data_IF_984644862858
#
_entry.id   IF_984644862858
#
_cell.length_a   1.000
_cell.length_b   1.000
_cell.length_c   1.000
_cell.angle_alpha   90.00
_cell.angle_beta   90.00
_cell.angle_gamma   90.00
#
_symmetry.space_group_name_H-M   'P 1'
#
loop_
_entity.id
_entity.type
_entity.pdbx_description
1 polymer ?
#
# COMPACT_ATOMS: atom_id res chain seq x y z
N UNK A 1 -1.86 -2.41 8.10
CA UNK A 1 -0.13 -2.98 7.91
C UNK A 1 0.23 -1.38 7.22
N UNK A 2 1.09 -0.44 7.47
CA UNK A 2 1.67 0.75 6.92
C UNK A 2 3.16 0.65 6.76
N UNK A 3 3.39 1.44 6.10
CA UNK A 3 4.97 1.08 5.46
C UNK A 3 5.13 2.81 4.63
N UNK A 4 6.41 3.44 5.21
CA UNK A 4 6.72 4.42 4.64
C UNK A 4 7.56 3.98 3.15
N UNK A 5 7.42 4.79 2.04
CA UNK A 5 7.57 4.74 0.61
C UNK A 5 8.89 5.91 0.56
N UNK A 6 9.95 5.47 -0.65
CA UNK A 6 10.93 6.75 -0.82
C UNK A 6 10.34 7.89 -1.52
N UNK A 7 10.81 8.36 -0.76
CA UNK A 7 10.02 9.88 -1.11
C UNK A 7 9.88 10.33 0.21
N UNK A 8 9.54 12.07 0.79
CA UNK A 8 10.04 12.40 1.64
C UNK A 8 8.39 12.58 2.44
N UNK A 9 7.15 12.04 1.70
CA UNK A 9 6.02 12.17 1.93
C UNK A 9 5.31 11.13 1.43
N UNK A 10 5.36 10.21 1.24
CA UNK A 10 4.78 8.69 0.87
C UNK A 10 4.12 7.99 1.85
N UNK A 11 3.44 7.34 2.29
CA UNK A 11 2.89 6.53 2.78
C UNK A 11 2.16 5.69 2.25
N UNK A 12 2.07 4.13 2.42
CA UNK A 12 1.16 3.17 1.97
C UNK A 12 1.03 2.37 3.05
N UNK A 13 -0.62 2.21 2.91
CA UNK A 13 -1.17 1.20 4.28
C UNK A 13 -2.14 -0.09 3.41
N UNK A 14 -2.42 -1.47 3.94
CA UNK A 14 -2.73 -2.61 3.58
C UNK A 14 -3.91 -2.62 4.66
N UNK A 15 -5.05 -2.91 4.57
CA UNK A 15 -6.18 -3.17 5.61
C UNK A 15 -6.91 -4.22 5.70
N UNK A 16 -7.80 -4.42 6.61
CA UNK A 16 -8.96 -5.97 6.74
C UNK A 16 -9.78 -5.67 5.91
N UNK A 17 -10.31 -4.22 5.84
CA UNK A 17 -11.38 -3.86 4.94
C UNK A 17 -11.03 -3.81 3.36
N UNK A 18 -9.97 -4.56 3.07
CA UNK A 18 -9.16 -5.07 1.52
C UNK A 18 -9.38 -3.65 0.81
N UNK A 19 -8.33 -2.90 1.72
CA UNK A 19 -7.78 -1.23 0.64
C UNK A 19 -6.50 -1.69 1.08
N UNK A 20 -5.68 -1.23 0.05
CA UNK A 20 -4.55 -0.48 0.17
C UNK A 20 -4.41 1.14 -0.51
N UNK A 21 -3.93 1.60 0.53
CA UNK A 21 -4.58 3.23 0.12
C UNK A 21 -2.83 4.26 0.08
N UNK A 22 -2.78 4.98 -0.54
CA UNK A 22 -1.61 6.10 -0.45
C UNK A 22 -1.85 7.26 0.44
N UNK A 23 -0.84 7.34 0.80
CA UNK A 23 -1.22 8.72 1.20
C UNK A 23 0.20 9.87 1.38
N UNK A 24 -0.43 10.92 1.33
CA UNK A 24 0.67 12.53 1.14
C UNK A 24 0.60 12.65 2.29
N UNK A 25 1.54 12.79 3.47
CA UNK A 25 2.09 13.45 4.41
C UNK A 25 2.13 14.72 4.48
N UNK A 26 2.54 15.31 3.33
CA UNK A 26 2.60 16.69 2.99
C UNK A 26 0.99 17.54 2.84
N UNK A 27 0.63 16.77 2.17
CA UNK A 27 -0.76 17.28 2.19
C UNK A 27 -2.42 16.64 2.60
N UNK A 28 -1.66 15.72 3.75
CA UNK A 28 -2.92 15.29 5.06
C UNK A 28 -3.65 14.58 4.46
N UNK A 29 -3.76 14.03 2.89
CA UNK A 29 -4.63 13.48 2.30
C UNK A 29 -4.24 12.05 1.58
N UNK A 30 -5.41 11.63 1.51
CA UNK A 30 -5.44 10.24 0.33
C UNK A 30 -4.89 10.09 -0.72
N UNK A 31 -4.10 9.96 -1.42
CA UNK A 31 -3.65 10.02 -3.07
C UNK A 31 -4.01 9.33 -3.92
N UNK A 32 -4.72 7.63 -3.33
CA UNK A 32 -4.91 6.70 -4.42
C UNK A 32 -5.63 5.89 -3.73
N UNK A 33 -6.41 4.71 -3.95
CA UNK A 33 -7.21 3.50 -3.20
C UNK A 33 -7.08 2.20 -4.04
N UNK A 34 -6.67 1.37 -3.68
CA UNK A 34 -6.64 -0.16 -4.28
C UNK A 34 -7.99 -1.24 -3.96
N UNK A 35 -8.51 -1.40 -3.65
CA UNK A 35 -9.89 -2.44 -3.17
C UNK A 35 -9.19 -3.78 -4.24
N UNK A 36 -9.39 -4.62 -3.02
CA UNK A 36 -8.99 -6.08 -3.22
C UNK A 36 -10.20 -6.81 -2.40
N UNK A 37 -10.55 -7.65 -3.36
CA UNK A 37 -12.00 -8.47 -2.63
C UNK A 37 -11.44 -9.57 -1.75
N UNK A 38 -10.75 -9.36 -0.71
CA UNK A 38 -10.01 -9.77 0.93
C UNK A 38 -10.12 -9.16 1.59
N UNK A 39 -10.18 -9.88 2.76
CA UNK A 39 -9.10 -8.94 3.68
C UNK A 39 -7.93 -9.28 3.62
N UNK A 40 -7.06 -8.24 4.25
CA UNK A 40 -5.70 -7.93 4.11
C UNK A 40 -5.20 -8.38 5.40
N UNK A 41 -4.18 -9.19 5.84
CA UNK A 41 -3.58 -9.61 7.11
C UNK A 41 -2.07 -9.27 7.32
N UNK A 42 -1.44 -9.23 5.93
CA UNK A 42 0.06 -8.28 5.92
C UNK A 42 -0.09 -7.91 5.19
N UNK A 43 1.21 -7.17 4.57
CA UNK A 43 2.39 -6.62 3.33
C UNK A 43 3.61 -6.59 3.75
N UNK A 44 4.29 -6.56 2.41
CA UNK A 44 5.17 -6.05 2.74
C UNK A 44 5.73 -5.35 0.81
N UNK A 45 7.06 -4.17 1.78
CA UNK A 45 7.04 -3.53 0.69
C UNK A 45 8.83 -3.08 0.28
N UNK A 46 8.90 -2.93 -0.68
CA UNK A 46 9.94 -2.52 -1.42
C UNK A 46 10.05 -1.46 -1.60
N UNK A 47 10.96 -0.65 -0.54
CA UNK A 47 10.92 1.20 -0.73
C UNK A 47 11.58 1.79 -2.05
N UNK A 48 12.77 0.87 -2.20
CA UNK A 48 13.31 1.47 -3.59
C UNK A 48 12.77 1.33 -4.98
N UNK A 49 11.86 0.22 -4.76
CA UNK A 49 11.21 0.00 -6.61
C UNK A 49 9.91 -0.24 -5.93
N UNK A 50 9.54 0.65 -4.90
CA UNK A 50 8.04 1.01 -4.73
C UNK A 50 6.47 -0.51 -4.88
N UNK A 51 7.73 -1.53 -5.03
CA UNK A 51 6.62 -2.76 -5.05
C UNK A 51 5.80 -3.34 -3.98
N UNK A 52 4.82 -3.89 -3.96
CA UNK A 52 3.96 -4.00 -2.59
C UNK A 52 3.53 -5.23 -2.90
N UNK A 53 3.76 -5.89 -1.53
CA UNK A 53 2.74 -7.58 -2.00
C UNK A 53 1.75 -7.60 -0.81
N UNK A 54 0.99 -7.82 -0.82
CA UNK A 54 -0.13 -8.04 -0.04
C UNK A 54 -0.35 -9.28 0.49
N UNK A 55 -1.31 -9.75 1.50
CA UNK A 55 -1.39 -11.15 2.00
C UNK A 55 -2.62 -11.00 2.52
N UNK A 56 -3.63 -12.32 1.99
CA UNK A 56 -5.02 -12.52 2.57
C UNK A 56 -5.15 -14.42 2.60
N UNK A 57 -6.11 -14.75 3.28
CA UNK A 57 -6.83 -16.00 3.02
C UNK A 57 -6.84 -16.58 1.44
N UNK A 58 -6.95 -16.23 0.77
CA UNK A 58 -7.26 -16.08 -0.96
C UNK A 58 -6.14 -16.20 -1.41
N UNK A 59 -4.83 -15.86 -0.53
CA UNK A 59 -3.65 -15.72 -1.60
C UNK A 59 -3.11 -14.33 -1.26
N UNK A 60 -1.86 -13.93 -1.98
CA UNK A 60 -1.19 -12.84 -2.24
C UNK A 60 -1.12 -12.08 -3.57
N UNK A 61 -1.55 -10.52 -3.54
CA UNK A 61 -1.26 -9.77 -4.81
C UNK A 61 -0.06 -8.98 -4.55
N UNK A 62 0.56 -8.87 -5.55
CA UNK A 62 1.85 -7.82 -5.59
C UNK A 62 1.43 -6.97 -6.64
N UNK A 63 1.68 -5.32 -6.46
CA UNK A 63 1.87 -4.37 -7.64
C UNK A 63 2.47 -3.91 -7.13
N UNK A 64 2.95 -2.66 -8.26
CA UNK A 64 4.18 -1.76 -7.87
C UNK A 64 3.09 -0.17 -8.23
N UNK A 65 3.77 0.86 -7.12
CA UNK A 65 3.41 2.16 -6.68
C UNK A 65 4.15 2.97 -7.67
N UNK A 66 3.85 3.44 -8.22
CA UNK A 66 5.10 4.89 -9.12
C UNK A 66 4.17 5.92 -8.81
N UNK A 67 5.34 6.84 -8.37
CA UNK A 67 4.99 8.27 -8.07
C UNK A 67 5.59 8.80 -8.93
N UNK A 68 4.97 10.12 -9.28
CA UNK A 68 5.15 10.76 -10.64
C UNK A 68 5.96 12.23 -10.37
#
# INVERSE_FOLDING_TARGET
MAAFLDGPDHLASAAADGTVRLWSSTEQRQLAEVRVNASLHCAACDRTTGHVVVGSAAGTVAFSIRLH
#
